data_IF_849602312799
#
_entry.id   IF_849602312799
#
_cell.length_a   1.000
_cell.length_b   1.000
_cell.length_c   1.000
_cell.angle_alpha   90.00
_cell.angle_beta   90.00
_cell.angle_gamma   90.00
#
_symmetry.space_group_name_H-M   'P 1'
#
loop_
_entity.id
_entity.type
_entity.pdbx_description
1 polymer ?
#
# COMPACT_ATOMS: atom_id res chain seq x y z
N UNK A 1 -77.81 -33.44 31.40
CA UNK A 1 -78.07 -32.52 29.78
C UNK A 1 -76.35 -33.28 29.48
N UNK A 2 -75.90 -33.13 28.25
CA UNK A 2 -74.53 -33.51 27.47
C UNK A 2 -74.03 -32.13 27.39
N UNK A 3 -72.77 -31.86 27.70
CA UNK A 3 -71.68 -32.87 27.17
C UNK A 3 -70.26 -32.15 27.83
N UNK A 4 -69.39 -33.12 27.54
CA UNK A 4 -68.13 -33.37 27.59
C UNK A 4 -67.83 -32.63 26.50
N UNK A 5 -66.44 -31.54 26.13
CA UNK A 5 -65.79 -31.23 25.35
C UNK A 5 -64.37 -31.29 25.47
N UNK A 6 -63.22 -32.36 24.79
CA UNK A 6 -62.18 -32.76 25.20
C UNK A 6 -60.89 -31.41 25.41
N UNK A 7 -59.82 -31.15 26.29
CA UNK A 7 -58.63 -30.71 26.45
C UNK A 7 -58.00 -31.15 24.97
N UNK A 8 -57.45 -30.63 24.29
CA UNK A 8 -56.36 -30.27 23.37
C UNK A 8 -55.30 -29.20 23.56
N UNK A 9 -54.67 -29.54 24.16
CA UNK A 9 -53.16 -28.83 24.15
C UNK A 9 -53.14 -28.04 23.06
N UNK A 10 -52.94 -27.10 22.65
CA UNK A 10 -52.13 -26.59 21.54
C UNK A 10 -51.03 -25.33 21.89
N UNK A 11 -50.25 -26.36 21.35
CA UNK A 11 -49.16 -25.70 21.90
C UNK A 11 -48.73 -23.79 21.03
N UNK A 12 -48.32 -23.30 22.38
CA UNK A 12 -47.89 -21.78 22.08
C UNK A 12 -47.11 -22.20 21.15
N UNK A 13 -47.17 -21.52 20.09
CA UNK A 13 -45.97 -21.45 19.04
C UNK A 13 -45.59 -19.62 19.23
N UNK A 14 -44.57 -19.56 20.37
CA UNK A 14 -43.98 -18.05 20.35
C UNK A 14 -43.48 -18.08 19.25
N UNK A 15 -44.08 -17.32 18.29
CA UNK A 15 -43.19 -16.57 16.88
C UNK A 15 -42.88 -15.15 17.71
N UNK A 16 -41.55 -15.42 18.14
CA UNK A 16 -40.69 -14.14 18.40
C UNK A 16 -40.07 -13.62 17.15
N UNK A 17 -40.97 -12.57 16.96
CA UNK A 17 -40.16 -11.71 15.71
C UNK A 17 -38.93 -11.39 16.16
N UNK A 18 -38.02 -12.34 15.31
CA UNK A 18 -36.44 -12.26 15.84
C UNK A 18 -36.23 -10.84 14.22
N UNK A 19 -35.98 -9.90 15.25
CA UNK A 19 -36.49 -8.75 14.66
C UNK A 19 -34.54 -8.57 14.32
N UNK A 20 -34.13 -9.03 13.28
CA UNK A 20 -32.65 -8.58 12.55
C UNK A 20 -32.47 -7.26 12.97
N UNK A 21 -31.97 -6.59 13.91
CA UNK A 21 -31.36 -5.28 14.28
C UNK A 21 -30.33 -5.00 13.40
N UNK A 22 -30.80 -4.53 12.04
CA UNK A 22 -29.87 -3.94 10.80
C UNK A 22 -29.24 -2.75 12.25
N UNK A 23 -28.00 -3.28 12.45
CA UNK A 23 -27.61 -2.23 13.07
C UNK A 23 -26.83 -1.17 11.75
N UNK A 24 -28.20 -0.08 11.25
CA UNK A 24 -27.70 0.72 10.60
C UNK A 24 -26.36 1.72 11.26
N UNK A 25 -24.74 1.09 10.74
CA UNK A 25 -23.80 2.02 10.99
C UNK A 25 -23.92 3.61 9.92
N UNK A 26 -23.67 4.35 10.70
CA UNK A 26 -24.65 5.71 10.16
C UNK A 26 -22.75 5.90 9.75
N UNK A 27 -22.29 5.87 8.35
CA UNK A 27 -21.40 5.82 8.18
C UNK A 27 -20.87 7.66 7.80
N UNK A 28 -19.99 7.75 9.00
CA UNK A 28 -19.37 9.25 8.33
C UNK A 28 -18.56 9.43 7.53
N UNK A 29 -18.67 10.08 6.35
CA UNK A 29 -17.13 10.39 6.04
C UNK A 29 -15.47 10.77 6.20
N UNK A 30 -14.62 10.31 6.29
CA UNK A 30 -13.63 10.26 6.86
C UNK A 30 -12.64 11.51 7.04
N UNK A 31 -12.44 11.75 7.99
CA UNK A 31 -11.27 12.44 8.19
C UNK A 31 -9.63 12.76 7.62
N UNK A 32 -9.38 13.66 6.64
CA UNK A 32 -8.31 13.30 6.07
C UNK A 32 -7.07 14.14 6.58
N UNK A 33 -5.49 14.37 6.25
CA UNK A 33 -4.94 15.02 5.94
C UNK A 33 -5.19 16.18 4.49
N UNK A 34 -5.06 17.57 4.52
CA UNK A 34 -5.25 17.43 3.36
C UNK A 34 -3.99 18.87 3.09
N UNK A 35 -3.18 18.64 2.24
CA UNK A 35 -2.16 19.75 2.13
C UNK A 35 -1.73 19.55 0.53
N UNK A 36 -1.72 20.92 -0.39
CA UNK A 36 -0.92 20.63 -1.39
C UNK A 36 0.30 19.76 -1.70
N UNK A 37 0.73 19.96 -0.50
CA UNK A 37 2.61 19.68 -0.79
C UNK A 37 3.44 19.96 0.52
N UNK A 38 3.96 19.14 1.20
CA UNK A 38 4.87 18.83 2.57
C UNK A 38 5.77 18.29 2.04
N UNK A 39 7.33 18.58 3.43
CA UNK A 39 8.36 17.55 3.18
C UNK A 39 7.67 16.62 4.40
N UNK A 40 7.85 15.06 3.86
CA UNK A 40 7.57 14.48 4.91
C UNK A 40 9.03 13.66 6.09
N UNK A 41 8.69 13.45 6.97
CA UNK A 41 9.56 13.12 7.88
C UNK A 41 9.70 11.41 7.94
N UNK A 42 10.83 10.94 7.36
CA UNK A 42 10.87 9.33 7.31
C UNK A 42 12.04 8.33 8.29
N UNK A 43 11.38 7.52 8.85
CA UNK A 43 12.11 6.71 9.92
C UNK A 43 11.98 5.03 9.79
N UNK A 44 12.88 4.76 9.15
CA UNK A 44 13.11 3.50 8.72
C UNK A 44 12.16 2.63 8.01
N UNK A 45 11.54 3.55 6.72
CA UNK A 45 10.55 3.46 5.64
C UNK A 45 9.41 3.31 6.25
N UNK A 46 8.86 3.97 7.62
CA UNK A 46 7.64 4.46 7.96
C UNK A 46 7.68 6.06 7.38
N UNK A 47 6.74 6.89 7.04
CA UNK A 47 6.92 8.37 6.90
C UNK A 47 6.03 8.94 7.40
N UNK A 48 5.60 10.10 7.90
CA UNK A 48 4.96 11.00 8.12
C UNK A 48 4.66 12.36 7.30
N UNK A 49 3.39 12.66 7.12
CA UNK A 49 3.35 13.53 5.87
C UNK A 49 3.78 15.15 6.30
N UNK A 50 3.82 15.26 7.90
CA UNK A 50 4.32 16.53 8.04
C UNK A 50 3.34 17.86 7.45
N UNK A 51 2.10 17.12 7.36
CA UNK A 51 0.79 18.25 7.13
C UNK A 51 0.17 18.56 8.43
N UNK A 52 -0.15 19.97 8.55
CA UNK A 52 -0.69 20.40 10.06
C UNK A 52 -2.34 20.78 9.57
N UNK A 53 -3.20 20.28 8.13
CA UNK A 53 -4.53 20.24 8.25
C UNK A 53 -5.26 19.50 7.81
N UNK A 54 -6.09 19.09 8.47
CA UNK A 54 -7.02 17.98 8.65
C UNK A 54 -8.83 18.55 8.15
N UNK A 55 -9.29 17.62 7.19
CA UNK A 55 -10.30 18.20 6.46
C UNK A 55 -12.03 16.94 7.02
N UNK A 56 -12.53 17.32 7.34
CA UNK A 56 -13.72 16.32 7.10
C UNK A 56 -14.08 15.88 5.44
N UNK A 57 -14.09 14.63 4.44
CA UNK A 57 -14.48 14.75 3.35
C UNK A 57 -15.86 14.97 3.50
N UNK A 58 -16.29 15.31 2.05
CA UNK A 58 -17.17 15.65 1.25
C UNK A 58 -18.93 14.46 1.15
N UNK A 59 -17.97 13.18 0.99
CA UNK A 59 -18.92 11.86 0.63
C UNK A 59 -18.26 10.73 1.86
N UNK A 60 -18.71 10.59 1.53
CA UNK A 60 -18.55 8.39 2.08
C UNK A 60 -18.16 8.06 1.06
N UNK A 61 -17.85 7.86 0.13
CA UNK A 61 -17.23 7.63 -1.01
C UNK A 61 -15.96 7.93 -1.40
N UNK A 62 -15.32 9.30 -0.33
CA UNK A 62 -14.20 9.61 -0.04
C UNK A 62 -13.03 8.58 0.88
N UNK A 63 -12.11 8.71 0.09
CA UNK A 63 -10.77 8.24 0.81
C UNK A 63 -9.63 9.13 1.01
N UNK A 64 -9.15 8.93 2.31
CA UNK A 64 -7.88 9.67 2.26
C UNK A 64 -6.98 8.70 1.32
N UNK A 65 -6.39 9.90 0.53
CA UNK A 65 -4.49 10.05 -0.33
C UNK A 65 -3.56 10.10 0.02
N UNK A 66 -2.35 10.01 -0.26
CA UNK A 66 -1.26 10.39 -0.37
C UNK A 66 -0.38 10.20 -1.20
N UNK A 67 0.18 11.60 -2.25
CA UNK A 67 0.92 11.07 -3.23
C UNK A 67 2.19 11.47 -2.62
N UNK A 68 3.09 10.54 -2.67
CA UNK A 68 4.62 10.51 -2.87
C UNK A 68 5.46 11.25 -3.92
N UNK A 69 6.39 12.08 -4.31
CA UNK A 69 6.68 12.28 -5.11
C UNK A 69 8.24 12.84 -4.85
N UNK A 70 9.66 12.04 -5.47
CA UNK A 70 10.70 12.55 -5.84
C UNK A 70 11.13 13.21 -6.96
N UNK A 71 11.79 14.14 -6.60
CA UNK A 71 12.36 14.86 -7.98
C UNK A 71 13.65 15.80 -7.47
N UNK A 72 14.55 15.28 -8.22
CA UNK A 72 16.37 16.24 -7.74
C UNK A 72 16.45 15.78 -6.61
N UNK A 73 16.41 14.60 -6.50
CA UNK A 73 16.66 14.43 -4.66
C UNK A 73 15.35 15.54 -3.44
N UNK A 74 14.74 15.74 -3.90
CA UNK A 74 13.78 16.70 -3.17
C UNK A 74 12.59 15.61 -2.94
N UNK A 75 12.18 15.23 -1.76
CA UNK A 75 10.83 14.77 -1.36
C UNK A 75 9.59 15.39 -1.19
N UNK A 76 8.62 15.57 -2.22
CA UNK A 76 7.10 16.17 -1.37
C UNK A 76 6.52 15.03 -1.47
N UNK A 77 5.16 15.48 -0.69
CA UNK A 77 3.94 14.64 -0.33
C UNK A 77 2.65 15.52 -0.29
N UNK A 78 1.53 15.23 -1.48
CA UNK A 78 0.51 15.71 -1.24
C UNK A 78 -0.43 14.88 -0.38
N UNK A 79 -1.54 15.23 0.29
CA UNK A 79 -2.95 14.77 0.98
C UNK A 79 -3.78 15.05 0.52
N UNK A 80 -4.99 14.34 0.37
CA UNK A 80 -6.18 15.08 0.25
C UNK A 80 -7.25 13.97 0.16
N UNK A 81 -8.50 14.24 0.12
CA UNK A 81 -9.58 13.36 0.19
C UNK A 81 -9.65 13.44 -1.29
N UNK A 82 -10.46 11.99 -2.00
CA UNK A 82 -10.61 11.74 -2.91
C UNK A 82 -11.65 10.64 -3.29
N UNK A 83 -12.39 10.90 -4.20
CA UNK A 83 -13.78 10.11 -4.54
C UNK A 83 -12.85 8.73 -5.27
N UNK A 84 -13.32 7.54 -4.61
CA UNK A 84 -12.65 6.54 -5.07
C UNK A 84 -12.75 6.10 -6.56
N UNK A 85 -14.37 6.37 -6.90
CA UNK A 85 -14.74 6.03 -8.10
C UNK A 85 -13.93 6.59 -9.38
N UNK A 86 -13.09 7.89 -8.77
CA UNK A 86 -12.93 8.95 -9.98
C UNK A 86 -11.47 8.65 -10.35
N UNK A 87 -10.50 8.39 -11.33
CA UNK A 87 -9.69 8.33 -11.64
C UNK A 87 -8.60 9.85 -11.05
N UNK A 88 -7.27 9.42 -10.45
CA UNK A 88 -6.49 10.42 -9.94
C UNK A 88 -5.73 10.84 -11.51
N UNK A 89 -5.91 12.61 -11.01
CA UNK A 89 -5.33 13.11 -12.10
C UNK A 89 -3.52 12.66 -11.94
N UNK A 90 -2.61 12.62 -13.12
CA UNK A 90 -1.55 12.33 -12.61
C UNK A 90 -1.02 11.04 -12.40
N UNK A 91 -1.79 9.64 -12.37
CA UNK A 91 -1.67 8.81 -12.28
C UNK A 91 -2.09 7.67 -13.31
N UNK A 92 -1.66 6.78 -13.30
CA UNK A 92 -1.95 5.83 -14.25
C UNK A 92 -3.40 5.43 -14.33
N UNK A 93 -4.55 5.59 -15.32
CA UNK A 93 -6.20 4.77 -14.88
C UNK A 93 -6.24 3.92 -14.39
N UNK A 94 -5.30 2.59 -14.71
CA UNK A 94 -5.34 1.55 -14.39
C UNK A 94 -5.59 1.17 -12.85
N UNK A 95 -4.57 2.13 -12.09
CA UNK A 95 -4.58 1.94 -10.58
C UNK A 95 -6.07 2.54 -9.61
N UNK A 96 -6.55 1.90 -10.42
CA UNK A 96 -8.37 1.88 -9.37
C UNK A 96 -7.39 2.03 -8.03
N UNK A 97 -7.82 2.97 -7.05
CA UNK A 97 -7.63 2.94 -5.56
C UNK A 97 -8.29 1.68 -5.30
N UNK A 98 -9.71 2.08 -5.58
CA UNK A 98 -10.95 0.64 -5.43
C UNK A 98 -10.29 -1.08 -4.83
N UNK A 99 -9.40 -1.20 -5.47
CA UNK A 99 -9.02 -2.72 -4.93
C UNK A 99 -7.55 -2.59 -3.91
N UNK A 100 -6.94 -1.68 -3.36
CA UNK A 100 -6.25 -1.16 -2.17
C UNK A 100 -6.69 -0.42 -1.60
N UNK A 101 -7.70 -0.50 -0.70
CA UNK A 101 -8.23 0.55 0.24
C UNK A 101 -7.67 -0.41 1.38
N UNK A 102 -7.09 -0.08 2.33
CA UNK A 102 -6.35 -0.60 3.57
C UNK A 102 -6.69 0.35 4.71
N UNK A 103 -6.95 -0.17 5.86
CA UNK A 103 -7.24 1.04 7.40
C UNK A 103 -6.08 1.64 7.27
N UNK A 104 -4.56 0.91 6.25
CA UNK A 104 -3.08 1.64 6.73
C UNK A 104 -2.98 2.41 5.09
N UNK A 105 -1.81 3.33 4.91
CA UNK A 105 -1.81 4.02 3.54
C UNK A 105 -0.49 2.84 3.43
N UNK A 106 -0.44 2.08 2.65
CA UNK A 106 0.80 1.10 1.88
C UNK A 106 0.99 1.92 0.35
N UNK A 107 2.32 2.64 0.40
CA UNK A 107 2.71 3.30 -0.95
C UNK A 107 2.61 2.33 -2.25
N UNK A 108 2.45 2.15 -3.16
CA UNK A 108 2.48 1.48 -4.60
C UNK A 108 2.69 2.41 -5.61
N UNK A 109 3.96 2.22 -6.44
CA UNK A 109 5.16 2.97 -7.37
C UNK A 109 4.02 3.13 -8.43
N UNK A 110 3.64 4.26 -9.56
CA UNK A 110 3.48 4.33 -10.31
C UNK A 110 4.45 4.44 -11.41
N UNK A 111 3.85 4.51 -12.65
CA UNK A 111 4.57 4.51 -13.87
C UNK A 111 5.21 5.53 -14.40
N UNK A 112 5.90 6.25 -14.27
CA UNK A 112 6.51 8.07 -14.70
C UNK A 112 8.06 7.61 -15.80
N UNK A 113 7.95 9.28 -16.10
CA UNK A 113 9.03 8.75 -17.09
C UNK A 113 10.13 9.51 -16.24
N UNK A 114 10.13 10.45 -15.53
CA UNK A 114 10.84 11.51 -14.95
C UNK A 114 10.43 11.68 -12.93
N UNK A 115 11.70 11.11 -12.67
CA UNK A 115 11.68 11.19 -11.04
C UNK A 115 10.73 9.47 -10.52
N UNK A 116 10.28 9.70 -9.43
CA UNK A 116 9.37 8.83 -8.29
C UNK A 116 8.32 8.91 -8.05
N UNK A 117 7.36 8.51 -8.38
CA UNK A 117 6.12 8.82 -7.94
C UNK A 117 5.38 7.63 -6.97
N UNK A 118 5.10 7.75 -5.68
CA UNK A 118 4.34 6.42 -5.12
C UNK A 118 2.97 7.10 -4.65
N UNK A 119 1.84 6.47 -4.79
CA UNK A 119 0.19 6.70 -4.11
C UNK A 119 0.01 5.46 -3.23
N UNK A 120 -0.82 6.13 -2.58
CA UNK A 120 -1.82 5.29 -1.55
C UNK A 120 -3.03 5.88 -1.53
N UNK A 121 -4.12 4.79 -1.02
CA UNK A 121 -5.31 5.65 -0.13
C UNK A 121 -5.57 4.39 0.90
N UNK A 122 -6.48 5.10 1.85
CA UNK A 122 -6.90 4.50 3.02
C UNK A 122 -8.43 5.19 3.53
N UNK A 123 -8.89 4.65 4.27
CA UNK A 123 -10.46 4.91 4.79
C UNK A 123 -10.42 5.06 6.07
N UNK A 124 -9.54 5.25 7.21
CA UNK A 124 -9.65 5.59 8.48
C UNK A 124 -9.33 6.93 8.56
N UNK A 125 -9.33 7.60 9.91
CA UNK A 125 -9.48 8.36 9.68
C UNK A 125 -7.95 9.26 9.76
N UNK A 126 -7.17 10.28 9.50
CA UNK A 126 -6.26 10.47 9.17
C UNK A 126 -5.19 9.85 8.70
N UNK A 127 -5.42 8.28 8.50
CA UNK A 127 -4.77 7.71 8.46
C UNK A 127 -3.70 7.68 6.77
N UNK A 128 -3.75 8.87 6.17
CA UNK A 128 -2.61 9.33 5.42
C UNK A 128 -1.79 10.27 5.63
N UNK A 129 -1.70 10.46 6.58
CA UNK A 129 -0.22 11.15 7.59
C UNK A 129 0.50 10.34 7.90
N UNK A 130 0.56 9.05 8.13
CA UNK A 130 1.32 7.94 8.12
C UNK A 130 1.62 6.71 6.93
N UNK A 131 2.50 6.97 6.28
CA UNK A 131 2.40 6.26 4.95
C UNK A 131 3.97 5.20 4.91
N UNK A 132 3.50 3.93 4.55
CA UNK A 132 4.82 2.94 4.66
C UNK A 132 4.92 2.81 3.02
N UNK A 133 6.85 2.82 2.98
CA UNK A 133 7.25 3.10 1.82
C UNK A 133 7.77 1.50 1.74
N UNK A 134 7.14 0.83 0.65
CA UNK A 134 7.86 -0.55 -0.09
C UNK A 134 9.50 -0.56 0.05
N UNK A 135 9.60 -1.20 0.45
CA UNK A 135 11.50 -0.92 0.91
C UNK A 135 12.15 -1.63 -0.30
N UNK A 136 11.24 -1.64 -1.26
CA UNK A 136 11.91 -2.18 -2.53
C UNK A 136 12.92 -1.06 -3.23
N UNK A 137 12.47 0.33 -3.31
CA UNK A 137 13.06 1.23 -4.24
C UNK A 137 14.13 1.91 -3.56
N UNK A 138 14.37 2.27 -2.37
CA UNK A 138 15.75 2.31 -1.37
C UNK A 138 16.62 1.64 -1.00
N UNK A 139 16.53 0.15 -1.64
CA UNK A 139 17.38 -0.71 -1.48
C UNK A 139 17.90 -1.40 -2.84
N UNK A 140 17.41 -1.08 -4.02
CA UNK A 140 17.94 -1.31 -5.55
C UNK A 140 18.69 -0.34 -5.83
N UNK A 141 19.23 0.42 -5.23
CA UNK A 141 20.74 1.95 -5.70
C UNK A 141 21.42 0.84 -5.63
N UNK A 142 21.55 -0.05 -4.08
CA UNK A 142 22.72 -0.57 -3.89
C UNK A 142 22.79 -1.73 -4.19
N UNK A 143 21.73 -2.59 -4.24
CA UNK A 143 21.53 -3.96 -4.70
C UNK A 143 21.24 -3.94 -6.40
N UNK A 144 21.13 -2.94 -7.50
CA UNK A 144 21.48 -3.29 -8.87
C UNK A 144 23.05 -3.34 -8.83
N UNK A 145 23.80 -2.02 -8.29
CA UNK A 145 25.07 -1.92 -8.62
C UNK A 145 25.85 -3.57 -8.07
N UNK A 146 25.69 -3.79 -6.83
CA UNK A 146 25.94 -4.84 -6.34
C UNK A 146 25.80 -6.30 -7.35
N UNK A 147 24.25 -6.72 -7.71
CA UNK A 147 24.16 -7.73 -8.57
C UNK A 147 24.47 -7.21 -9.94
N UNK A 148 24.53 -5.80 -10.26
CA UNK A 148 25.26 -5.88 -11.74
C UNK A 148 26.77 -5.94 -11.79
N UNK A 149 27.57 -5.52 -10.30
CA UNK A 149 29.28 -5.39 -10.58
C UNK A 149 29.63 -7.69 -10.14
N UNK A 150 28.69 -7.89 -9.35
CA UNK A 150 29.01 -9.26 -9.17
C UNK A 150 28.27 -10.41 -10.62
N UNK A 151 27.48 -9.96 -11.16
CA UNK A 151 27.02 -10.81 -12.71
C UNK A 151 27.98 -10.67 -13.58
N UNK A 152 28.89 -9.51 -13.79
CA UNK A 152 29.84 -8.96 -14.86
C UNK A 152 31.44 -9.28 -13.80
N UNK A 153 31.70 -8.71 -12.88
CA UNK A 153 32.95 -9.47 -12.50
C UNK A 153 33.02 -11.30 -12.21
N UNK A 154 31.85 -11.73 -11.76
CA UNK A 154 32.43 -13.09 -11.15
C UNK A 154 33.09 -13.98 -12.46
N UNK A 155 31.97 -13.83 -13.56
CA UNK A 155 32.85 -15.28 -14.73
C UNK A 155 34.19 -14.54 -15.26
N UNK A 156 34.67 -12.87 -14.97
CA UNK A 156 36.00 -12.76 -15.40
C UNK A 156 36.67 -13.39 -14.52
N UNK A 157 36.62 -13.19 -13.10
CA UNK A 157 37.58 -14.09 -12.10
C UNK A 157 37.91 -15.21 -12.47
N UNK A 158 36.69 -15.87 -12.70
CA UNK A 158 37.09 -17.45 -12.99
C UNK A 158 37.39 -18.16 -14.39
N UNK A 159 37.77 -17.27 -14.94
CA UNK A 159 38.35 -17.54 -16.26
C UNK A 159 39.80 -17.11 -16.35
N UNK A 160 40.06 -16.05 -15.55
CA UNK A 160 41.49 -16.08 -15.31
C UNK A 160 42.25 -16.51 -14.10
N UNK A 161 41.66 -17.13 -12.92
CA UNK A 161 41.99 -17.90 -12.34
C UNK A 161 41.97 -19.44 -13.05
N UNK A 162 40.91 -20.19 -13.41
CA UNK A 162 41.34 -21.17 -14.15
C UNK A 162 42.33 -21.08 -15.39
N UNK A 163 42.36 -20.41 -15.99
CA UNK A 163 43.90 -20.20 -17.26
C UNK A 163 44.68 -20.09 -16.26
N UNK A 164 44.86 -19.70 -15.07
CA UNK A 164 46.54 -19.24 -14.20
C UNK A 164 46.80 -20.38 -13.44
N UNK A 165 45.69 -21.41 -13.94
CA UNK A 165 46.07 -22.50 -12.57
C UNK A 165 46.39 -23.98 -14.08
N UNK A 166 45.79 -23.76 -15.26
CA UNK A 166 46.53 -24.27 -16.39
C UNK A 166 47.52 -24.19 -16.62
N UNK A 167 47.96 -22.84 -16.70
CA UNK A 167 49.29 -22.53 -17.46
C UNK A 167 50.66 -22.76 -16.09
N UNK A 168 50.16 -22.94 -14.93
CA UNK A 168 51.39 -23.91 -14.16
C UNK A 168 51.38 -24.93 -13.42
N UNK A 169 50.02 -25.96 -14.18
CA UNK A 169 49.58 -27.21 -14.14
C UNK A 169 50.82 -27.43 -15.58
N UNK A 170 50.35 -27.15 -17.10
CA UNK A 170 51.20 -27.78 -18.25
C UNK A 170 52.99 -26.86 -17.67
N UNK A 171 52.73 -25.95 -17.25
CA UNK A 171 54.73 -26.21 -16.56
C UNK A 171 55.04 -26.66 -15.74
N UNK A 172 54.71 -27.15 -14.95
CA UNK A 172 54.95 -28.25 -13.72
C UNK A 172 55.23 -29.63 -14.51
N UNK A 173 54.28 -30.45 -15.56
CA UNK A 173 54.85 -30.99 -16.26
C UNK A 173 55.63 -31.55 -17.82
N UNK A 174 55.62 -30.43 -18.07
CA UNK A 174 56.87 -29.97 -19.14
C UNK A 174 58.18 -29.54 -18.50
N UNK A 175 58.22 -29.71 -17.22
CA UNK A 175 59.70 -30.06 -16.48
C UNK A 175 60.06 -30.99 -16.06
#
# INVERSE_FOLDING_TARGET
MMGQCRTCWTGILILLPACLQSVMVSQSPPLCMVCDGSSPVCKAGVCRSNCDMVAICFSYEDICVAIWRETNNTVTVQTMCHNRTLPLEGVDPGLRLLNSVSTECHMVPQPTKEGAVMVCGCDSDECNDEFHLHKELSGLRGRDLILVVVISLSPVLVTIVTAVTLYFYYKRRGS
#
